data_IF_273125622390
#
_entry.id   IF_273125622390
#
_cell.length_a   1.000
_cell.length_b   1.000
_cell.length_c   1.000
_cell.angle_alpha   90.00
_cell.angle_beta   90.00
_cell.angle_gamma   90.00
#
_symmetry.space_group_name_H-M   'P 1'
#
loop_
_entity.id
_entity.type
_entity.pdbx_description
1 polymer ?
#
# COMPACT_ATOMS: atom_id res chain seq x y z
N UNK A 1 -34.80 -20.51 18.08
CA UNK A 1 -33.85 -20.21 16.47
C UNK A 1 -33.69 -19.85 15.52
N UNK A 2 -33.68 -18.51 15.53
CA UNK A 2 -34.38 -17.31 14.66
C UNK A 2 -33.24 -17.22 13.41
N UNK A 3 -33.38 -17.81 12.49
CA UNK A 3 -32.47 -17.57 11.06
C UNK A 3 -32.57 -16.57 10.82
N UNK A 4 -31.69 -15.41 10.63
CA UNK A 4 -31.78 -14.33 10.37
C UNK A 4 -31.68 -14.35 8.75
N UNK A 5 -32.41 -13.79 8.15
CA UNK A 5 -32.48 -13.90 6.42
C UNK A 5 -31.36 -12.86 5.94
N UNK A 6 -30.15 -14.04 5.21
CA UNK A 6 -28.94 -13.70 4.85
C UNK A 6 -29.55 -13.10 3.87
N UNK A 7 -29.43 -11.76 3.69
CA UNK A 7 -30.16 -10.61 2.75
C UNK A 7 -28.95 -10.64 1.49
N UNK A 8 -29.32 -11.42 0.40
CA UNK A 8 -28.73 -11.89 -0.37
C UNK A 8 -28.06 -10.55 -1.12
N UNK A 9 -27.22 -9.47 -1.17
CA UNK A 9 -27.20 -8.34 -1.94
C UNK A 9 -27.21 -8.09 -3.22
N UNK A 10 -27.78 -7.86 -4.03
CA UNK A 10 -27.68 -7.67 -5.39
C UNK A 10 -26.49 -7.52 -6.04
N UNK A 11 -25.80 -7.94 -6.98
CA UNK A 11 -24.18 -7.85 -7.16
C UNK A 11 -24.07 -6.53 -7.71
N UNK A 12 -25.32 -6.10 -8.20
CA UNK A 12 -25.22 -4.12 -8.42
C UNK A 12 -25.71 -3.21 -7.08
N UNK A 13 -26.03 -3.83 -6.04
CA UNK A 13 -26.78 -2.85 -5.17
C UNK A 13 -25.25 -2.11 -4.48
N UNK A 14 -25.74 -0.69 -5.00
CA UNK A 14 -24.61 0.80 -4.60
C UNK A 14 -25.04 0.73 -3.43
N UNK A 15 -23.89 0.53 -2.24
CA UNK A 15 -23.85 0.90 -1.16
C UNK A 15 -23.68 2.74 -1.14
N UNK A 16 -24.49 2.85 -0.85
CA UNK A 16 -24.72 4.87 -0.25
C UNK A 16 -23.55 4.93 0.59
N UNK A 17 -23.76 3.89 1.70
CA UNK A 17 -22.84 4.76 2.90
C UNK A 17 -21.00 4.55 2.63
N UNK A 18 -20.61 3.14 1.68
CA UNK A 18 -19.11 3.18 1.13
C UNK A 18 -19.00 4.99 -0.31
N UNK A 19 -19.64 5.35 -1.14
CA UNK A 19 -19.87 6.06 -1.59
C UNK A 19 -20.03 7.56 -0.63
N UNK A 20 -21.09 7.81 0.51
CA UNK A 20 -21.01 9.05 0.92
C UNK A 20 -19.20 8.90 1.77
N UNK A 21 -18.75 8.07 2.56
CA UNK A 21 -17.32 7.82 2.86
C UNK A 21 -16.51 8.30 2.20
N UNK A 22 -16.70 7.56 0.72
CA UNK A 22 -15.23 7.76 -0.37
C UNK A 22 -15.13 9.63 -0.91
N UNK A 23 -16.97 10.04 -0.63
CA UNK A 23 -16.99 11.66 -1.17
C UNK A 23 -16.44 12.40 0.03
N UNK A 24 -16.66 11.63 1.24
CA UNK A 24 -15.78 12.48 2.29
C UNK A 24 -14.40 12.59 2.38
N UNK A 25 -14.29 11.30 2.33
CA UNK A 25 -12.57 11.25 1.92
C UNK A 25 -11.81 12.13 0.57
N UNK A 26 -12.31 12.63 -0.19
CA UNK A 26 -12.21 13.07 -1.09
C UNK A 26 -12.61 14.21 -1.18
N UNK A 27 -13.23 15.60 -0.34
CA UNK A 27 -13.47 16.40 0.21
C UNK A 27 -12.63 17.07 1.00
N UNK A 28 -11.76 16.32 1.74
CA UNK A 28 -10.97 16.55 2.92
C UNK A 28 -10.04 16.98 1.97
N UNK A 29 -9.48 17.96 1.94
CA UNK A 29 -7.67 18.33 1.59
C UNK A 29 -6.60 17.54 2.21
N UNK A 30 -6.24 16.03 1.78
CA UNK A 30 -5.22 15.66 2.71
C UNK A 30 -4.37 16.61 2.95
N UNK A 31 -3.93 17.06 4.31
CA UNK A 31 -2.57 17.24 4.55
C UNK A 31 -1.71 16.30 4.46
N UNK A 32 -1.27 16.30 3.33
CA UNK A 32 -0.24 15.53 3.09
C UNK A 32 1.46 15.99 3.93
N UNK A 33 1.92 15.72 5.11
CA UNK A 33 2.65 16.31 5.62
C UNK A 33 3.96 16.22 4.50
N UNK A 34 4.60 17.09 3.92
CA UNK A 34 5.50 16.78 3.17
C UNK A 34 7.00 16.26 3.40
N UNK A 35 7.05 15.76 5.08
CA UNK A 35 7.90 15.11 5.70
C UNK A 35 7.32 13.96 5.95
N UNK A 36 5.90 13.72 5.92
CA UNK A 36 5.35 12.16 5.78
C UNK A 36 5.92 11.60 4.08
N UNK A 37 5.52 12.29 3.32
CA UNK A 37 6.20 12.15 1.66
C UNK A 37 7.50 11.91 1.19
N UNK A 38 8.14 12.37 2.12
CA UNK A 38 10.11 12.42 1.75
C UNK A 38 10.16 10.85 2.54
N UNK A 39 9.54 10.62 3.66
CA UNK A 39 9.83 9.41 4.63
C UNK A 39 9.51 8.66 3.31
N UNK A 40 8.11 8.09 2.92
CA UNK A 40 7.96 7.46 2.31
C UNK A 40 8.34 6.55 1.10
N UNK A 41 9.14 7.96 0.32
CA UNK A 41 9.87 8.27 -0.86
C UNK A 41 11.30 7.34 -0.63
N UNK A 42 12.02 8.26 0.57
CA UNK A 42 13.19 7.71 1.20
C UNK A 42 13.01 5.88 1.22
N UNK A 43 11.67 4.99 2.02
CA UNK A 43 11.89 3.97 2.22
C UNK A 43 11.53 3.21 1.19
N UNK A 44 10.97 3.91 -0.04
CA UNK A 44 10.62 3.10 -1.27
C UNK A 44 12.00 2.78 -1.96
N UNK A 45 13.15 4.04 -2.11
CA UNK A 45 13.98 4.08 -2.56
C UNK A 45 14.77 3.28 -2.03
N UNK A 46 14.92 2.76 -0.51
CA UNK A 46 15.44 1.94 -0.10
C UNK A 46 15.41 0.52 -0.34
N UNK A 47 14.23 0.01 -0.20
CA UNK A 47 13.78 -1.28 -0.89
C UNK A 47 13.93 -1.39 -2.12
N UNK A 48 14.20 -0.64 -3.19
CA UNK A 48 15.01 -0.87 -4.58
C UNK A 48 16.06 -0.74 -4.62
N UNK A 49 17.03 -0.22 -3.90
CA UNK A 49 17.99 -0.23 -3.89
C UNK A 49 18.79 -2.04 -2.88
N UNK A 50 18.12 -2.38 -1.99
CA UNK A 50 18.18 -3.59 -1.56
C UNK A 50 17.59 -4.74 -2.72
N UNK A 51 16.78 -4.69 -3.08
CA UNK A 51 16.36 -5.36 -4.30
C UNK A 51 17.33 -5.54 -5.71
N UNK A 52 17.94 -4.63 -6.01
CA UNK A 52 18.53 -4.07 -7.27
C UNK A 52 20.27 -4.51 -6.54
N UNK A 53 20.50 -4.37 -5.26
CA UNK A 53 21.85 -5.07 -4.51
C UNK A 53 21.81 -6.83 -4.40
N UNK A 54 20.46 -7.53 -3.95
CA UNK A 54 20.10 -8.50 -4.53
C UNK A 54 20.12 -9.07 -5.61
N UNK A 55 19.94 -8.51 -6.45
CA UNK A 55 20.25 -9.04 -8.26
C UNK A 55 21.59 -9.01 -8.37
N UNK A 56 22.36 -7.84 -8.10
CA UNK A 56 23.71 -7.92 -8.40
C UNK A 56 24.78 -8.76 -7.65
N UNK A 57 24.22 -9.15 -6.21
CA UNK A 57 24.99 -9.69 -5.30
C UNK A 57 24.28 -11.41 -4.60
N UNK A 58 23.80 -11.99 -5.31
CA UNK A 58 22.90 -13.41 -4.95
C UNK A 58 23.67 -13.42 -3.71
N UNK A 59 23.10 -14.20 -2.55
CA UNK A 59 23.64 -14.80 -1.36
C UNK A 59 25.02 -16.07 -2.00
N UNK A 60 25.92 -15.66 -1.37
CA UNK A 60 27.78 -16.25 -1.58
C UNK A 60 28.09 -14.87 -2.31
N UNK A 61 28.06 -14.36 -2.68
CA UNK A 61 28.63 -13.06 -3.06
C UNK A 61 29.90 -12.59 -1.98
N UNK A 62 30.56 -12.75 -1.79
CA UNK A 62 31.70 -12.69 -0.85
C UNK A 62 32.99 -11.31 -2.23
N UNK A 63 32.01 -10.44 -2.37
CA UNK A 63 33.14 -9.26 -3.10
C UNK A 63 33.83 -8.71 -2.45
N UNK A 64 35.17 -9.78 -2.11
CA UNK A 64 36.46 -8.83 -1.38
C UNK A 64 37.30 -8.91 -2.89
N UNK A 65 38.32 -7.84 -2.84
CA UNK A 65 39.24 -7.40 -3.86
C UNK A 65 40.16 -9.33 -3.30
N UNK A 66 39.86 -9.68 -4.88
CA UNK A 66 40.93 -10.26 -5.00
C UNK A 66 42.34 -9.14 -5.56
N UNK A 67 43.06 -10.02 -4.65
CA UNK A 67 44.30 -9.42 -4.15
C UNK A 67 44.78 -8.60 -5.68
#
# INVERSE_FOLDING_TARGET
MQRSCLQRRHPYAIDIHSLRRANSHARSPRKLCTAQIALQSARQAWRKAQDLFAFFFPQGYCGGPAK
#
